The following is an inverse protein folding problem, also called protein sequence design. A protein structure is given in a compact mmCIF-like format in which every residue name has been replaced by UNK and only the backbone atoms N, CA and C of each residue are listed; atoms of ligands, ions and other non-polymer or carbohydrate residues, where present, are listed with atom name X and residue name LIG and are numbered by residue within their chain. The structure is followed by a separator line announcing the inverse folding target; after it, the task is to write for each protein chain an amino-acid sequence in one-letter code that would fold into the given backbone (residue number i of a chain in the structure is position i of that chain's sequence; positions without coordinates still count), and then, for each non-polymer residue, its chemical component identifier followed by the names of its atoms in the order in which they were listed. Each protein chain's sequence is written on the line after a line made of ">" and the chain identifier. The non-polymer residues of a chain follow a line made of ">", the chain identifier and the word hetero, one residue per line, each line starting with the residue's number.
data_IF_587802403243
#
_entry.id   IF_587802403243
#
_cell.length_a   1.000
_cell.length_b   1.000
_cell.length_c   1.000
_cell.angle_alpha   90.00
_cell.angle_beta   90.00
_cell.angle_gamma   90.00
#
_symmetry.space_group_name_H-M   'P 1'
#
loop_
_entity.id
_entity.type
_entity.pdbx_description
1 polymer ?
#
# COMPACT_ATOMS: atom_id res chain seq x y z
N UNK A 1 -10.27 1.23 29.33
CA UNK A 1 -10.69 1.57 28.27
C UNK A 1 -10.02 1.74 27.52
N UNK A 2 -10.76 0.74 26.41
CA UNK A 2 -9.83 0.57 24.64
C UNK A 2 -10.58 1.34 23.92
N UNK A 3 -8.76 2.14 23.32
CA UNK A 3 -9.13 2.80 22.34
C UNK A 3 -8.16 2.36 21.61
N UNK A 4 -8.26 1.76 20.23
CA UNK A 4 -8.39 1.99 18.58
C UNK A 4 -6.64 0.67 18.57
N UNK A 5 -6.57 -0.22 19.11
CA UNK A 5 -6.39 -1.41 18.22
C UNK A 5 -6.55 -1.03 16.61
N UNK A 6 -6.37 -0.96 15.62
CA UNK A 6 -6.67 -1.51 14.77
C UNK A 6 -5.44 -2.38 14.21
N UNK A 7 -6.10 -3.58 14.10
CA UNK A 7 -5.46 -4.56 13.95
C UNK A 7 -4.80 -4.78 12.25
N UNK A 8 -3.12 -4.84 12.15
CA UNK A 8 -2.65 -4.35 10.76
C UNK A 8 -3.49 -5.20 9.54
N UNK A 9 -4.29 -6.15 9.79
CA UNK A 9 -5.25 -6.63 8.60
C UNK A 9 -6.41 -6.08 7.93
N UNK A 10 -6.77 -4.78 8.94
CA UNK A 10 -7.85 -4.05 8.35
C UNK A 10 -8.12 -4.07 6.81
N UNK A 11 -9.25 -4.37 6.52
CA UNK A 11 -9.00 -4.99 4.66
C UNK A 11 -9.52 -3.66 3.82
N UNK A 12 -9.43 -2.20 4.81
CA UNK A 12 -9.38 -1.54 3.77
C UNK A 12 -8.45 -0.42 3.40
N UNK A 13 -6.82 -0.64 3.58
CA UNK A 13 -6.06 0.23 3.64
C UNK A 13 -5.16 -0.19 2.37
N UNK A 14 -5.68 0.70 1.14
CA UNK A 14 -5.35 0.73 -0.22
C UNK A 14 -3.29 0.65 -0.10
N UNK A 15 -3.13 -0.75 -0.70
CA UNK A 15 -1.81 -1.42 -0.48
C UNK A 15 -1.28 -0.89 -2.16
N UNK A 16 0.04 -0.56 -2.33
CA UNK A 16 0.80 -0.04 -3.35
C UNK A 16 0.97 -1.20 -4.25
N UNK A 17 0.94 -2.14 -4.11
CA UNK A 17 0.87 -3.49 -4.95
C UNK A 17 -0.09 -4.55 -4.98
N UNK A 18 -0.49 -4.87 -6.08
CA UNK A 18 -1.07 -6.03 -6.98
C UNK A 18 -0.93 -7.33 -5.84
N UNK A 19 -2.43 -7.76 -5.15
CA UNK A 19 -1.78 -8.99 -4.22
C UNK A 19 -0.96 -9.90 -5.21
N UNK A 20 -2.12 -10.47 -6.24
CA UNK A 20 -1.36 -11.64 -7.34
C UNK A 20 -0.17 -11.42 -8.15
N UNK A 21 0.04 -9.95 -8.43
CA UNK A 21 1.29 -9.47 -8.84
C UNK A 21 2.50 -10.12 -8.48
N UNK A 22 2.65 -9.21 -6.87
CA UNK A 22 3.65 -9.57 -5.92
C UNK A 22 4.04 -10.78 -5.60
N UNK A 23 2.68 -11.78 -5.55
CA UNK A 23 2.67 -13.50 -4.83
C UNK A 23 3.65 -13.62 -6.15
N UNK A 24 3.11 -13.37 -7.38
CA UNK A 24 3.98 -14.03 -8.46
C UNK A 24 5.57 -13.70 -8.43
N UNK A 25 5.39 -12.51 -8.46
CA UNK A 25 7.20 -12.03 -8.13
C UNK A 25 8.02 -12.42 -7.10
N UNK A 26 7.48 -12.97 -6.10
CA UNK A 26 8.05 -13.86 -4.75
C UNK A 26 8.01 -15.03 -4.64
N UNK A 27 6.95 -15.41 -5.68
CA UNK A 27 7.41 -17.28 -5.60
C UNK A 27 8.45 -17.26 -6.69
N UNK A 28 8.47 -16.33 -7.91
CA UNK A 28 9.68 -16.67 -8.91
C UNK A 28 10.94 -16.27 -8.53
N UNK A 29 11.21 -15.17 -7.77
CA UNK A 29 11.86 -14.57 -6.91
C UNK A 29 13.43 -15.84 -6.69
N UNK A 30 14.61 -15.75 -6.90
CA UNK A 30 15.66 -16.18 -5.98
C UNK A 30 16.25 -15.73 -5.25
N UNK A 31 15.58 -16.11 -4.04
CA UNK A 31 16.52 -15.95 -2.63
C UNK A 31 17.65 -16.16 -2.14
N UNK A 32 18.40 -15.61 -1.78
CA UNK A 32 19.66 -15.80 -1.41
C UNK A 32 19.88 -16.92 -0.20
N UNK A 33 20.78 -17.66 -0.40
CA UNK A 33 21.14 -18.86 0.58
C UNK A 33 20.59 -18.48 1.77
N UNK A 34 21.72 -16.92 1.85
CA UNK A 34 21.16 -16.89 4.32
C UNK A 34 19.83 -16.45 4.46
N UNK A 35 18.85 -16.06 3.40
CA UNK A 35 17.54 -15.25 4.05
C UNK A 35 17.45 -15.80 4.93
N UNK A 36 17.20 -17.84 5.60
CA UNK A 36 16.82 -17.64 6.75
C UNK A 36 18.21 -16.77 8.22
N UNK A 37 19.21 -16.63 7.95
CA UNK A 37 19.98 -15.99 9.01
C UNK A 37 19.62 -14.83 9.00
N UNK A 38 19.13 -13.73 7.76
CA UNK A 38 18.19 -12.63 7.85
C UNK A 38 17.16 -12.49 8.52
N UNK A 39 16.29 -13.61 8.46
CA UNK A 39 15.27 -13.13 8.81
C UNK A 39 15.54 -13.78 10.18
N UNK A 40 16.54 -14.53 11.14
CA UNK A 40 16.47 -14.14 12.47
C UNK A 40 17.35 -13.08 12.95
N UNK A 41 17.34 -12.16 12.55
CA UNK A 41 18.09 -10.25 12.54
C UNK A 41 16.73 -10.24 12.97
N UNK A 42 15.61 -10.37 11.76
CA UNK A 42 14.00 -9.56 12.13
C UNK A 42 13.65 -10.40 13.66
N UNK A 43 13.72 -11.86 14.05
CA UNK A 43 13.68 -12.23 15.32
C UNK A 43 14.28 -11.40 16.86
N UNK A 44 15.15 -11.15 16.76
CA UNK A 44 15.91 -10.51 17.19
C UNK A 44 14.98 -8.93 17.30
N UNK A 45 14.55 -8.15 16.70
CA UNK A 45 13.73 -7.45 16.81
C UNK A 45 12.19 -7.39 17.26
N UNK A 46 11.59 -8.58 17.21
CA UNK A 46 10.71 -8.93 17.58
C UNK A 46 10.93 -9.12 19.04
N UNK A 47 11.49 -10.11 19.12
CA UNK A 47 11.86 -10.49 20.71
C UNK A 47 12.36 -9.31 21.55
N UNK A 48 13.19 -7.97 21.19
CA UNK A 48 13.19 -6.72 22.03
C UNK A 48 12.35 -5.85 22.37
N UNK A 49 11.26 -5.94 21.23
CA UNK A 49 10.31 -5.37 20.95
C UNK A 49 8.67 -6.03 22.11
N UNK A 50 8.97 -7.38 22.40
CA UNK A 50 8.31 -8.10 23.44
C UNK A 50 8.35 -7.81 24.70
N UNK A 51 9.70 -7.84 24.96
CA UNK A 51 10.58 -7.33 25.95
C UNK A 51 10.41 -6.25 26.63
N UNK A 52 9.85 -5.21 25.73
CA UNK A 52 9.61 -4.25 26.41
C UNK A 52 10.98 -3.06 25.88
N UNK A 53 11.88 -3.47 25.31
CA UNK A 53 13.44 -2.45 25.33
C UNK A 53 13.24 -1.86 24.59
N UNK A 54 12.64 -1.99 23.18
CA UNK A 54 13.04 -1.11 22.48
C UNK A 54 11.62 0.29 22.82
N UNK A 55 10.89 0.39 23.51
CA UNK A 55 10.18 1.14 24.12
C UNK A 55 10.88 2.35 25.46
N UNK A 56 12.33 1.82 25.72
CA UNK A 56 13.01 2.14 27.04
C UNK A 56 14.32 2.73 26.10
N UNK A 57 14.76 2.44 25.07
CA UNK A 57 16.14 2.88 24.30
C UNK A 57 15.42 4.01 23.60
N UNK A 58 16.78 4.98 23.90
CA UNK A 58 16.90 6.24 23.08
C UNK A 58 16.59 6.19 21.46
N UNK A 59 15.88 7.26 21.05
CA UNK A 59 15.55 6.75 19.21
C UNK A 59 17.31 6.99 18.55
N UNK A 60 17.99 7.86 18.83
CA UNK A 60 19.22 7.94 18.27
C UNK A 60 20.01 6.59 17.92
N UNK A 61 20.00 6.16 18.96
CA UNK A 61 20.31 4.60 19.43
C UNK A 61 19.98 3.76 18.06
N UNK A 62 18.48 3.64 18.37
CA UNK A 62 18.20 2.65 17.32
C UNK A 62 17.84 3.14 16.32
N UNK A 63 18.33 4.31 15.67
CA UNK A 63 18.34 4.68 14.31
C UNK A 63 19.98 4.20 13.42
N UNK A 64 20.94 4.26 14.53
CA UNK A 64 22.07 3.63 14.04
C UNK A 64 21.83 1.75 13.97
N UNK A 65 21.35 1.22 14.65
CA UNK A 65 20.92 -0.35 14.88
C UNK A 65 20.19 -0.74 13.93
N UNK A 66 18.94 0.41 13.78
CA UNK A 66 18.40 -0.10 12.57
C UNK A 66 18.66 -0.52 11.03
N UNK A 67 19.22 0.71 10.75
CA UNK A 67 19.86 1.19 9.50
C UNK A 67 21.12 -0.06 9.49
N UNK A 68 21.83 -0.50 10.91
CA UNK A 68 23.12 -1.54 10.48
C UNK A 68 22.64 -3.02 10.25
N UNK A 69 21.20 -3.32 11.24
CA UNK A 69 20.44 -4.35 11.07
C UNK A 69 19.66 -4.65 9.37
N UNK A 70 18.53 -4.05 9.70
CA UNK A 70 17.61 -3.98 8.39
C UNK A 70 18.74 -3.29 6.79
N UNK A 71 18.92 -2.42 6.71
CA UNK A 71 19.09 -1.79 5.49
C UNK A 71 20.54 -2.58 4.96
N UNK A 72 21.36 -2.49 5.94
CA UNK A 72 22.67 -2.82 5.52
C UNK A 72 22.49 -4.32 5.53
N UNK A 73 22.37 -5.24 6.77
CA UNK A 73 22.97 -6.62 6.81
C UNK A 73 21.57 -7.46 6.34
N UNK A 74 20.57 -7.21 6.26
CA UNK A 74 19.51 -8.34 6.07
C UNK A 74 19.12 -7.24 4.26
N UNK A 75 19.01 -6.04 4.22
CA UNK A 75 18.61 -5.44 2.87
C UNK A 75 19.66 -5.36 1.72
N UNK A 76 20.88 -5.38 2.38
CA UNK A 76 22.10 -5.46 1.80
C UNK A 76 22.49 -4.45 1.08
N UNK A 77 22.43 -3.20 1.40
CA UNK A 77 22.62 -1.99 1.03
C UNK A 77 24.12 -1.41 1.52
N UNK A 78 25.07 -1.18 0.59
CA UNK A 78 26.51 -0.68 1.04
C UNK A 78 26.36 0.35 1.77
N UNK A 79 27.23 0.61 2.30
CA UNK A 79 27.49 1.75 3.21
C UNK A 79 29.32 2.52 2.71
N UNK A 80 29.13 3.80 3.38
CA UNK A 80 30.56 4.51 2.61
C UNK A 80 32.12 3.81 2.96
N UNK A 81 31.73 3.23 4.27
CA UNK A 81 33.25 2.10 4.64
C UNK A 81 33.23 0.85 3.68
N UNK A 82 32.14 0.39 3.40
CA UNK A 82 32.22 -0.99 1.98
C UNK A 82 33.26 -1.06 1.07
N UNK A 83 32.62 0.37 0.68
CA UNK A 83 33.34 0.86 -0.98
C UNK A 83 34.33 1.49 -1.08
N UNK A 84 35.40 1.48 0.54
CA UNK A 84 36.26 2.48 0.36
C UNK A 84 36.36 3.80 0.19
N UNK A 85 34.44 4.29 0.29
CA UNK A 85 34.41 5.80 -0.08
C UNK A 85 33.97 5.88 -1.48
N UNK A 86 34.01 5.15 -2.57
CA UNK A 86 33.76 5.20 -3.96
C UNK A 86 32.44 5.06 -3.75
N UNK A 87 31.73 4.64 -3.83
CA UNK A 87 30.03 4.21 -3.95
C UNK A 87 29.35 3.97 -2.93
N UNK A 88 28.30 4.57 -2.15
CA UNK A 88 27.45 3.41 -1.61
C UNK A 88 25.80 3.88 -1.65
N UNK A 89 24.86 3.16 -0.76
CA UNK A 89 23.49 3.24 -1.44
C UNK A 89 22.76 3.65 -0.15
N UNK A 90 23.39 3.39 1.28
CA UNK A 90 22.47 3.69 2.41
C UNK A 90 23.43 5.18 2.72
N UNK A 91 22.98 5.95 3.10
CA UNK A 91 23.47 7.57 3.58
C UNK A 91 22.97 8.14 4.78
N UNK A 92 23.42 8.02 5.77
CA UNK A 92 22.70 8.45 7.26
C UNK A 92 22.73 10.24 7.15
N UNK A 93 21.67 10.62 7.98
CA UNK A 93 21.62 12.20 8.19
C UNK A 93 21.74 13.05 6.71
N UNK A 94 21.56 12.29 5.79
CA UNK A 94 20.91 12.93 4.56
C UNK A 94 20.86 14.41 4.20
N UNK A 95 21.27 15.32 4.51
CA UNK A 95 20.92 16.54 4.06
C UNK A 95 21.31 17.21 2.67
N UNK A 96 19.51 17.68 2.18
CA UNK A 96 19.29 18.68 1.50
C UNK A 96 19.81 20.24 1.70
N UNK A 97 20.75 20.67 0.61
CA UNK A 97 21.12 22.16 -0.08
C UNK A 97 20.74 22.97 0.53
N UNK A 98 20.82 23.98 1.53
CA UNK A 98 20.75 25.40 1.97
C UNK A 98 19.39 25.90 2.24
N UNK A 99 18.04 25.18 2.28
CA UNK A 99 16.83 25.02 2.54
C UNK A 99 15.95 24.15 3.25
N UNK A 100 17.23 23.61 4.55
CA UNK A 100 16.56 22.94 5.37
C UNK A 100 15.13 21.72 5.85
N UNK A 101 15.73 20.98 4.96
CA UNK A 101 15.17 19.37 5.09
C UNK A 101 16.53 18.21 5.24
N UNK A 102 16.07 17.53 6.49
CA UNK A 102 16.88 16.70 6.86
C UNK A 102 15.94 14.96 7.08
N UNK A 103 16.49 13.98 6.42
CA UNK A 103 15.75 12.30 6.48
C UNK A 103 16.55 12.11 7.57
N UNK A 104 16.60 11.16 8.65
CA UNK A 104 17.39 10.27 9.01
C UNK A 104 18.33 9.67 8.24
N UNK A 105 18.00 9.00 7.37
CA UNK A 105 18.67 8.70 6.31
C UNK A 105 17.76 8.30 4.50
N UNK A 106 18.76 8.09 3.89
CA UNK A 106 18.21 7.96 2.16
C UNK A 106 19.11 6.79 1.25
N UNK A 107 18.26 6.37 0.80
CA UNK A 107 18.53 5.36 0.25
C UNK A 107 18.72 5.74 -1.55
N UNK A 108 19.86 5.57 -1.72
CA UNK A 108 19.83 6.07 -3.44
C UNK A 108 21.36 5.65 -3.66
N UNK A 109 21.82 6.24 -5.31
CA UNK A 109 23.19 5.69 -5.60
C UNK A 109 23.71 7.13 -5.64
N UNK A 110 25.40 6.54 -4.08
CA UNK A 110 26.16 7.90 -4.09
C UNK A 110 27.23 7.82 -4.32
N UNK A 111 28.19 8.50 -4.70
CA UNK A 111 29.40 8.21 -4.78
C UNK A 111 30.42 9.44 -4.88
N UNK A 112 31.80 9.22 -4.75
CA UNK A 112 32.80 10.71 -4.39
C UNK A 112 33.54 10.68 -5.57
N UNK A 113 33.51 11.72 -5.60
CA UNK A 113 34.36 12.43 -7.46
C UNK A 113 35.36 13.01 -6.70
N UNK A 114 36.37 13.51 -7.76
CA UNK A 114 37.30 14.09 -7.49
C UNK A 114 37.25 16.22 -8.40
N UNK A 115 36.89 16.72 -7.21
CA UNK A 115 36.80 18.26 -7.66
C UNK A 115 37.63 18.94 -8.79
N UNK A 116 37.34 19.55 -9.28
CA UNK A 116 38.63 19.96 -9.85
C UNK A 116 39.71 20.86 -9.45
N UNK A 117 39.36 21.27 -8.04
CA UNK A 117 40.77 21.93 -6.55
C UNK A 117 40.99 20.26 -6.35
N UNK A 118 41.11 19.20 -6.99
CA UNK A 118 41.61 17.78 -5.88
C UNK A 118 40.94 18.00 -4.61
N UNK A 119 39.34 18.38 -4.17
CA UNK A 119 39.00 17.97 -3.50
C UNK A 119 37.49 16.99 -3.34
N UNK A 120 37.59 16.36 -2.71
CA UNK A 120 36.45 15.01 -2.85
C UNK A 120 35.05 16.09 -2.89
N UNK A 121 34.11 15.53 -3.79
CA UNK A 121 32.87 15.91 -3.64
C UNK A 121 32.13 14.64 -3.83
N UNK A 122 30.82 15.11 -2.82
CA UNK A 122 30.11 13.81 -2.98
C UNK A 122 28.89 14.15 -3.88
N UNK A 123 28.72 12.85 -4.75
CA UNK A 123 27.57 13.10 -5.93
C UNK A 123 26.40 12.20 -5.76
N UNK A 124 25.56 11.95 -6.22
CA UNK A 124 24.42 11.53 -6.03
C UNK A 124 22.62 11.38 -6.67
N UNK A 125 21.99 10.89 -6.44
CA UNK A 125 20.58 10.86 -6.17
C UNK A 125 20.14 10.43 -5.23
N UNK A 126 18.70 10.71 -4.97
CA UNK A 126 17.88 10.03 -3.72
C UNK A 126 17.25 9.12 -4.31
N UNK A 127 16.45 8.19 -4.03
CA UNK A 127 15.61 7.60 -4.54
C UNK A 127 14.52 7.11 -3.15
N UNK A 128 14.89 6.89 -2.10
CA UNK A 128 13.74 6.98 -1.10
C UNK A 128 14.72 7.72 0.28
N UNK A 129 13.70 8.60 1.12
CA UNK A 129 14.43 9.02 2.19
C UNK A 129 13.99 7.98 2.83
N UNK A 130 14.30 8.12 4.00
CA UNK A 130 14.25 7.20 5.08
C UNK A 130 13.51 7.97 6.79
N UNK A 131 12.54 8.18 6.88
CA UNK A 131 11.97 9.19 8.20
C UNK A 131 12.03 7.74 9.34
N UNK A 132 12.62 8.10 10.34
CA UNK A 132 12.47 6.81 12.08
C UNK A 132 12.08 7.93 13.08
N UNK A 133 10.95 7.27 14.07
CA UNK A 133 11.08 7.85 14.77
C UNK A 133 10.95 6.61 16.45
N UNK A 134 11.35 6.99 17.17
CA UNK A 134 10.80 6.23 18.62
C UNK A 134 9.56 5.46 18.50
N UNK A 135 10.03 4.36 19.01
CA UNK A 135 8.82 3.16 19.03
C UNK A 135 7.74 3.43 19.61
N UNK A 136 7.23 4.27 20.41
CA UNK A 136 6.09 4.56 20.99
C UNK A 136 5.35 5.94 19.89
N UNK A 137 6.10 6.16 18.76
CA UNK A 137 5.49 7.26 17.78
C UNK A 137 4.24 7.09 16.97
N UNK A 138 2.94 7.42 17.01
CA UNK A 138 2.37 7.22 16.13
C UNK A 138 2.19 8.10 14.73
N UNK A 139 3.20 7.19 13.69
CA UNK A 139 3.37 7.76 12.38
C UNK A 139 2.16 9.01 11.71
N UNK A 140 1.04 8.18 11.92
CA UNK A 140 0.03 9.37 11.36
C UNK A 140 -0.35 10.78 12.32
N UNK A 141 0.14 10.90 13.52
CA UNK A 141 0.00 12.25 14.18
C UNK A 141 1.01 13.20 14.15
N UNK A 142 0.93 14.32 14.40
CA UNK A 142 0.90 15.73 14.76
C UNK A 142 2.08 15.45 16.02
N UNK A 143 3.48 15.66 16.23
CA UNK A 143 4.49 16.05 17.34
C UNK A 143 4.67 16.83 17.66
N UNK A 144 3.83 17.15 18.53
CA UNK A 144 3.13 18.76 19.08
C UNK A 144 3.14 20.30 17.42
N UNK A 145 4.13 20.65 17.95
CA UNK A 145 4.00 21.74 16.47
C UNK A 145 4.61 21.20 15.07
N UNK A 146 5.25 20.00 15.63
CA UNK A 146 6.04 19.44 14.14
C UNK A 146 4.72 18.98 13.35
N UNK A 147 4.78 18.41 12.28
CA UNK A 147 4.04 17.94 11.58
C UNK A 147 4.09 16.04 11.52
N UNK A 148 3.47 15.37 11.20
CA UNK A 148 3.60 14.15 11.39
C UNK A 148 4.72 13.53 10.71
N UNK A 149 5.02 12.29 11.29
CA UNK A 149 6.14 11.72 10.85
C UNK A 149 5.84 11.75 9.01
N UNK A 150 4.94 10.96 8.65
CA UNK A 150 4.66 10.71 6.96
C UNK A 150 5.14 12.11 6.44
N UNK A 151 4.33 13.11 7.27
CA UNK A 151 4.41 14.52 6.68
C UNK A 151 6.01 15.05 6.61
N UNK A 152 6.88 14.80 7.65
CA UNK A 152 8.02 14.88 7.50
C UNK A 152 8.83 14.13 6.18
N UNK A 153 8.82 13.03 6.13
CA UNK A 153 9.08 11.90 4.84
C UNK A 153 8.53 12.31 3.54
N UNK A 154 7.26 12.53 3.84
CA UNK A 154 6.85 13.35 2.27
C UNK A 154 7.81 15.05 1.91
N UNK A 155 7.71 15.91 2.93
CA UNK A 155 8.46 16.87 2.70
C UNK A 155 9.66 16.78 2.39
N UNK A 156 11.12 16.04 2.51
CA UNK A 156 11.80 15.64 1.82
C UNK A 156 11.42 14.88 0.85
N UNK A 157 10.77 13.90 -0.15
CA UNK A 157 10.25 13.71 -0.86
C UNK A 157 10.56 14.91 -1.79
N UNK A 158 9.02 15.69 -1.65
CA UNK A 158 9.24 16.68 -2.79
C UNK A 158 9.91 17.91 -2.68
N UNK A 159 10.98 17.88 -1.67
CA UNK A 159 12.02 18.74 -2.10
C UNK A 159 13.75 17.90 -2.69
N UNK A 160 13.32 16.95 -3.27
CA UNK A 160 13.90 15.21 -3.74
C UNK A 160 14.08 15.35 -5.18
N UNK A 161 15.17 15.96 -5.83
CA UNK A 161 14.51 15.54 -7.84
C UNK A 161 14.73 13.79 -7.89
N UNK A 162 13.96 13.63 -8.76
CA UNK A 162 13.91 12.05 -9.48
C UNK A 162 13.59 10.98 -8.02
N UNK A 163 12.78 11.88 -7.01
CA UNK A 163 12.98 10.85 -5.28
C UNK A 163 11.53 10.08 -6.07
N UNK A 164 11.18 8.38 -6.11
CA UNK A 164 10.65 7.77 -5.83
C UNK A 164 9.74 7.06 -5.29
N UNK A 165 9.91 7.06 -4.25
CA UNK A 165 9.63 6.53 -2.84
C UNK A 165 9.80 6.87 -1.45
N UNK A 166 9.25 6.44 -0.03
CA UNK A 166 9.29 7.18 0.66
C UNK A 166 9.09 6.08 2.10
N UNK A 167 9.84 6.17 2.52
CA UNK A 167 9.90 4.83 4.01
C UNK A 167 9.77 5.75 5.10
N UNK A 168 8.82 5.47 5.89
CA UNK A 168 8.72 6.02 7.53
C UNK A 168 8.61 4.34 8.02
N UNK A 169 9.11 4.75 9.43
CA UNK A 169 9.28 3.88 10.53
C UNK A 169 9.23 4.12 11.98
N UNK A 170 8.98 3.37 13.07
CA UNK A 170 8.83 3.29 14.29
C UNK A 170 9.37 2.07 15.04
N UNK A 171 10.10 1.32 13.58
CA UNK A 171 10.91 0.11 14.03
C UNK A 171 9.73 -1.22 14.16
N UNK A 172 8.70 -0.87 14.63
CA UNK A 172 7.66 -1.92 14.75
C UNK A 172 6.47 -2.09 13.47
N UNK A 173 6.42 -1.04 12.92
CA UNK A 173 5.57 -0.44 11.46
C UNK A 173 6.76 -0.03 10.57
N UNK A 174 7.07 -0.75 9.40
CA UNK A 174 7.69 -0.04 8.15
C UNK A 174 7.13 0.15 7.12
N UNK A 175 6.74 1.64 6.81
CA UNK A 175 5.97 1.94 5.48
C UNK A 175 6.39 2.46 4.60
N UNK A 176 6.12 1.84 3.25
CA UNK A 176 6.74 2.30 2.11
C UNK A 176 5.56 2.52 1.12
N UNK A 177 6.16 4.02 0.56
CA UNK A 177 5.20 4.65 -0.12
C UNK A 177 5.92 5.12 -1.44
N UNK A 178 4.96 5.57 -2.34
CA UNK A 178 5.62 5.91 -3.57
C UNK A 178 4.92 7.54 -3.92
N UNK A 179 5.85 8.29 -4.24
CA UNK A 179 5.73 9.41 -4.30
C UNK A 179 4.69 9.50 -5.98
N UNK A 180 4.20 8.99 -6.81
CA UNK A 180 3.15 8.76 -7.82
C UNK A 180 2.11 8.80 -6.96
N UNK A 181 1.53 8.15 -5.80
CA UNK A 181 0.48 7.79 -5.52
C UNK A 181 -0.05 8.82 -4.13
N UNK A 182 -0.93 9.09 -3.22
CA UNK A 182 -1.13 9.95 -2.50
C UNK A 182 -1.02 8.94 -1.00
N UNK A 183 -0.75 9.87 0.16
CA UNK A 183 -0.73 9.18 1.42
C UNK A 183 -1.03 8.06 1.64
N UNK A 184 -2.37 7.79 1.19
CA UNK A 184 -3.59 6.78 1.74
C UNK A 184 -2.52 5.34 0.75
N UNK A 185 -2.34 5.62 -0.12
CA UNK A 185 -1.54 4.39 -0.15
C UNK A 185 -0.51 3.62 0.19
N UNK A 186 -0.11 2.87 0.63
CA UNK A 186 1.32 2.45 1.00
C UNK A 186 1.32 0.66 1.37
N UNK A 187 2.52 -0.01 1.39
CA UNK A 187 2.46 -1.26 1.53
C UNK A 187 3.08 -1.49 3.24
N UNK A 188 2.55 -1.91 3.98
CA UNK A 188 2.75 -2.00 5.40
C UNK A 188 3.48 -3.46 5.88
N UNK A 189 4.46 -3.17 6.85
CA UNK A 189 4.84 -4.32 7.40
C UNK A 189 5.24 -4.03 8.96
N UNK A 190 4.54 -5.03 9.53
CA UNK A 190 5.07 -4.61 11.18
C UNK A 190 5.43 -5.95 11.66
N UNK A 191 6.80 -5.43 12.80
CA UNK A 191 7.33 -6.83 12.77
C UNK A 191 6.39 -7.81 13.25
N UNK A 192 5.78 -7.72 13.97
CA UNK A 192 4.76 -9.16 14.47
C UNK A 192 4.73 -10.04 13.21
N UNK A 193 3.79 -9.54 11.87
CA UNK A 193 3.51 -10.05 10.59
C UNK A 193 5.21 -10.22 9.77
N UNK A 194 6.17 -9.61 10.27
CA UNK A 194 7.40 -10.46 9.57
C UNK A 194 8.19 -11.58 10.28
N UNK A 195 7.32 -11.85 11.59
CA UNK A 195 7.47 -12.93 12.16
C UNK A 195 7.40 -14.52 11.14
N UNK A 196 6.82 -14.19 10.34
CA UNK A 196 5.89 -15.34 9.22
C UNK A 196 6.76 -14.88 8.11
N UNK A 197 7.63 -16.27 8.23
CA UNK A 197 8.48 -16.36 6.60
C UNK A 197 8.32 -15.89 5.48
N UNK A 198 7.22 -15.97 4.77
CA UNK A 198 6.33 -15.93 3.87
C UNK A 198 6.03 -14.06 3.41
N UNK A 199 6.19 -13.75 5.15
CA UNK A 199 5.78 -12.05 4.72
C UNK A 199 6.90 -11.65 5.01
N UNK A 200 8.15 -12.12 5.21
CA UNK A 200 9.43 -11.32 5.77
C UNK A 200 9.87 -11.73 3.61
N UNK A 201 9.43 -12.76 3.32
CA UNK A 201 9.73 -12.67 1.72
C UNK A 201 9.61 -11.78 0.92
N UNK A 202 8.31 -11.07 1.13
CA UNK A 202 7.42 -10.24 0.75
C UNK A 202 8.41 -8.43 0.35
N UNK A 203 8.44 -8.34 2.19
CA UNK A 203 9.27 -7.87 2.66
C UNK A 203 10.94 -7.03 2.06
N UNK A 204 11.65 -8.46 1.98
CA UNK A 204 12.55 -8.34 1.11
C UNK A 204 12.93 -8.59 0.06
N UNK A 205 12.03 -8.97 -0.49
CA UNK A 205 11.76 -8.65 -2.15
C UNK A 205 11.79 -7.72 -2.61
N UNK A 206 10.69 -7.06 -1.49
CA UNK A 206 10.21 -5.03 -1.91
C UNK A 206 11.52 -4.54 -1.80
N UNK A 207 12.26 -4.60 -0.70
CA UNK A 207 13.19 -3.47 -0.01
C UNK A 207 14.46 -4.31 -0.64
N UNK A 208 15.11 -5.03 -0.93
CA UNK A 208 16.41 -5.81 -1.02
C UNK A 208 17.37 -4.39 -2.20
N UNK A 209 18.18 -4.02 -1.52
CA UNK A 209 19.28 -3.72 -2.74
C UNK A 209 18.88 -3.81 -4.05
N UNK A 210 18.94 -5.13 -4.34
CA UNK A 210 19.13 -5.73 -5.63
C UNK A 210 17.56 -5.78 -6.59
N UNK A 211 15.85 -5.30 -5.59
CA UNK A 211 15.18 -5.25 -6.54
C UNK A 211 14.59 -3.55 -6.44
N UNK A 212 14.91 -3.22 -5.30
CA UNK A 212 14.35 -1.64 -4.99
C UNK A 212 15.57 -0.30 -5.50
N UNK A 213 16.63 -1.19 -5.31
CA UNK A 213 17.41 0.18 -6.64
C UNK A 213 18.24 -0.25 -7.68
N UNK A 214 17.74 0.83 -9.09
CA UNK A 214 18.49 0.37 -10.10
C UNK A 214 19.54 -0.40 -10.42
N UNK A 215 19.41 -1.17 -11.90
CA UNK A 215 21.01 -1.64 -11.47
C UNK A 215 22.17 -0.85 -12.92
N UNK A 216 23.14 -0.64 -13.16
CA UNK A 216 23.80 -0.09 -14.18
C UNK A 216 23.33 1.43 -14.63
N UNK A 217 23.30 0.93 -15.96
CA UNK A 217 22.43 2.25 -16.59
C UNK A 217 20.43 2.40 -16.72
N UNK A 218 20.14 1.50 -16.01
CA UNK A 218 18.41 1.62 -15.71
C UNK A 218 18.31 2.48 -14.95
N UNK A 219 17.21 3.42 -15.41
CA UNK A 219 16.56 4.51 -15.31
C UNK A 219 15.77 3.69 -13.85
N UNK A 220 15.02 2.95 -13.65
CA UNK A 220 14.06 2.25 -13.41
C UNK A 220 14.60 0.80 -12.39
N UNK A 221 13.75 0.63 -11.34
CA UNK A 221 14.15 -1.10 -10.33
C UNK A 221 13.21 -1.54 -10.67
N UNK A 222 13.12 -2.91 -10.08
CA UNK A 222 12.62 -3.87 -10.16
C UNK A 222 11.07 -3.30 -9.40
N UNK A 223 11.25 -2.67 -8.45
CA UNK A 223 9.56 -2.20 -8.00
C UNK A 223 9.24 -1.19 -8.70
N UNK A 224 9.88 -0.42 -9.26
CA UNK A 224 9.00 0.47 -10.18
C UNK A 224 8.42 -0.38 -11.33
N UNK A 225 8.81 -1.27 -12.11
CA UNK A 225 8.10 -1.75 -13.08
C UNK A 225 6.72 -3.02 -12.44
N UNK A 226 7.00 -3.08 -11.05
CA UNK A 226 6.05 -3.60 -10.54
C UNK A 226 4.95 -2.92 -10.40
N UNK A 227 5.30 -1.82 -9.23
CA UNK A 227 4.25 -0.97 -9.49
C UNK A 227 3.27 0.07 -10.46
N UNK A 228 3.97 -0.13 -11.49
CA UNK A 228 3.56 0.29 -12.47
C UNK A 228 2.39 -0.79 -13.26
N UNK A 229 3.13 -2.27 -13.11
CA UNK A 229 2.33 -3.22 -13.55
C UNK A 229 1.15 -3.31 -12.74
N UNK A 230 1.32 -2.99 -11.71
CA UNK A 230 -0.01 -3.36 -10.38
C UNK A 230 -1.03 -2.28 -10.84
N UNK A 231 -0.60 -0.96 -11.40
CA UNK A 231 -1.22 0.33 -11.78
C UNK A 231 -2.30 0.25 -12.87
N UNK A 232 -1.48 -0.65 -13.74
CA UNK A 232 -2.49 -1.14 -15.39
C UNK A 232 -3.28 -2.05 -14.65
N UNK A 233 -2.26 -2.74 -13.84
CA UNK A 233 -3.59 -4.02 -13.64
C UNK A 233 -4.75 -3.38 -12.93
N UNK A 234 -4.96 -2.64 -12.04
CA UNK A 234 -6.07 -2.13 -11.25
C UNK A 234 -7.11 -1.09 -12.56
N UNK A 235 -6.04 -0.53 -13.30
CA UNK A 235 -7.22 0.49 -14.36
C UNK A 235 -7.50 -0.66 -15.30
N UNK A 236 -7.24 -1.61 -15.61
CA UNK A 236 -7.44 -2.71 -16.50
C UNK A 236 -9.03 -3.06 -16.00
N UNK A 237 -8.94 -3.67 -14.43
CA UNK A 237 -9.80 -4.33 -14.32
C UNK A 237 -10.64 -3.38 -13.54
N UNK A 238 -10.59 -2.06 -13.64
CA UNK A 238 -11.80 -0.57 -13.58
C UNK A 238 -12.40 -0.46 -14.75
N UNK A 239 -11.46 -0.62 -15.75
CA UNK A 239 -12.74 -0.54 -17.63
C UNK A 239 -13.46 -1.64 -17.83
N UNK A 240 -12.68 -3.13 -17.17
CA UNK A 240 -13.71 -4.17 -17.38
C UNK A 240 -14.74 -4.25 -16.55
N UNK A 241 -15.10 -3.12 -15.37
CA UNK A 241 -15.58 -3.10 -14.86
C UNK A 241 -17.16 -2.17 -15.31
N UNK A 242 -16.21 -1.37 -15.79
CA UNK A 242 -17.31 -0.13 -16.50
C UNK A 242 -18.03 -0.78 -17.94
N UNK A 243 -17.07 -1.43 -18.52
CA UNK A 243 -17.69 -1.79 -19.97
C UNK A 243 -18.59 -2.59 -19.27
N UNK A 244 -18.80 -3.80 -18.45
CA UNK A 244 -19.51 -4.54 -18.04
C UNK A 244 -21.14 -4.03 -17.40
N UNK A 245 -20.79 -2.73 -16.61
CA UNK A 245 -21.84 -1.98 -15.96
C UNK A 245 -22.55 -1.62 -17.39
N UNK A 246 -21.41 -1.07 -17.92
CA UNK A 246 -23.03 -0.58 -19.71
C UNK A 246 -23.91 -1.41 -20.08
N UNK A 247 -22.90 -2.57 -20.10
CA UNK A 247 -23.90 -3.38 -20.95
C UNK A 247 -25.05 -3.98 -20.19
N UNK A 248 -24.79 -4.18 -18.93
CA UNK A 248 -25.86 -4.39 -18.26
C UNK A 248 -27.01 -3.54 -18.10
N UNK A 249 -26.64 -2.08 -17.89
CA UNK A 249 -27.36 -1.08 -18.13
C UNK A 249 -28.34 -1.19 -19.59
N UNK A 250 -27.58 -1.06 -20.37
CA UNK A 250 -28.66 -1.24 -21.60
C UNK A 250 -29.48 -2.28 -22.00
N UNK A 251 -29.16 -3.39 -21.40
CA UNK A 251 -29.80 -5.10 -21.26
C UNK A 251 -31.35 -4.51 -20.57
N UNK A 252 -30.82 -4.22 -18.89
CA UNK A 252 -31.98 -3.70 -18.14
C UNK A 252 -33.30 -2.47 -18.76
N UNK A 253 -32.49 -1.38 -19.61
CA UNK A 253 -33.15 -0.73 -20.30
C UNK A 253 -33.94 -0.75 -21.11
N UNK A 254 -33.35 -2.43 -22.27
CA UNK A 254 -33.71 -3.03 -23.16
C UNK A 254 -35.08 -3.79 -22.61
N UNK A 255 -34.77 -4.61 -21.76
CA UNK A 255 -35.61 -5.33 -20.74
C UNK A 255 -36.96 -4.23 -20.59
N UNK A 256 -36.93 -3.46 -19.36
CA UNK A 256 -38.07 -2.25 -19.14
C UNK A 256 -38.48 -1.85 -20.66
N UNK A 257 -38.18 -1.63 -21.75
CA UNK A 257 -38.78 -1.04 -23.09
C UNK A 257 -39.86 -1.80 -23.62
N UNK A 258 -39.04 -3.42 -23.21
CA UNK A 258 -39.97 -4.27 -24.17
C UNK A 258 -41.21 -4.56 -23.11
N UNK A 259 -40.81 -4.87 -21.48
CA UNK A 259 -42.10 -5.26 -20.83
C UNK A 259 -43.28 -3.73 -20.46
N UNK A 260 -43.00 -2.69 -21.03
CA UNK A 260 -43.54 -1.41 -21.02
C UNK A 260 -44.43 -1.47 -22.13
N UNK A 261 -44.13 -1.61 -23.32
CA UNK A 261 -44.52 -1.85 -24.61
C UNK A 261 -45.64 -3.35 -24.44
N UNK A 262 -45.14 -4.11 -24.19
CA UNK A 262 -46.14 -5.35 -24.09
C UNK A 262 -46.98 -5.59 -23.23
N UNK A 263 -47.37 -5.01 -21.97
CA UNK A 263 -48.31 -4.12 -21.20
C UNK A 263 -49.21 -2.67 -21.23
N UNK A 264 -48.86 -2.15 -22.53
CA UNK A 264 -49.33 -0.85 -23.02
C UNK A 264 -49.43 0.28 -21.78
N UNK A 265 -47.91 0.46 -21.22
CA UNK A 265 -48.03 1.22 -20.12
C UNK A 265 -47.40 2.71 -20.89
N UNK A 266 -48.22 3.71 -20.35
CA UNK A 266 -47.52 5.47 -20.94
C UNK A 266 -46.48 5.60 -20.25
N UNK A 267 -45.25 4.88 -20.35
CA UNK A 267 -43.60 5.40 -19.32
C UNK A 267 -42.85 5.79 -20.54
N UNK A 268 -42.49 7.26 -19.69
CA UNK A 268 -41.29 8.07 -20.87
C UNK A 268 -40.45 7.20 -20.80
N UNK A 269 -38.98 7.02 -21.76
CA UNK A 269 -38.13 6.41 -21.86
C UNK A 269 -36.52 6.77 -20.94
N UNK A 270 -37.21 8.36 -20.80
CA UNK A 270 -36.00 8.63 -19.36
C UNK A 270 -36.37 8.39 -17.96
N UNK A 271 -37.33 7.70 -17.77
CA UNK A 271 -37.98 7.22 -16.41
C UNK A 271 -37.15 5.75 -16.56
N UNK A 272 -37.54 5.16 -17.63
CA UNK A 272 -36.79 3.45 -17.46
C UNK A 272 -35.08 3.62 -17.47
N UNK A 273 -34.49 4.57 -18.06
CA UNK A 273 -33.24 5.20 -17.87
C UNK A 273 -33.05 5.51 -16.56
N UNK A 274 -33.59 6.36 -16.09
CA UNK A 274 -33.81 6.34 -14.15
C UNK A 274 -33.62 5.24 -13.38
N UNK A 275 -34.97 4.37 -13.74
CA UNK A 275 -34.88 2.99 -13.31
C UNK A 275 -33.60 2.14 -13.06
N UNK A 276 -33.50 1.71 -14.35
CA UNK A 276 -32.04 1.27 -14.61
C UNK A 276 -30.99 1.45 -13.62
N UNK A 277 -30.83 2.48 -13.77
CA UNK A 277 -29.47 3.25 -13.36
C UNK A 277 -29.97 2.63 -12.23
N UNK A 278 -30.72 3.47 -11.41
CA UNK A 278 -31.18 3.30 -9.75
C UNK A 278 -31.22 1.69 -9.01
N UNK A 279 -31.43 0.98 -9.97
CA UNK A 279 -31.46 -0.65 -9.53
C UNK A 279 -29.84 -0.92 -9.75
N UNK A 280 -28.86 -0.72 -10.70
CA UNK A 280 -27.45 -0.98 -10.88
C UNK A 280 -26.70 -0.06 -9.61
N UNK A 281 -26.90 1.19 -9.51
CA UNK A 281 -26.45 1.43 -8.40
C UNK A 281 -26.27 1.18 -7.13
N UNK A 282 -27.61 0.14 -6.71
CA UNK A 282 -28.10 -0.28 -5.58
C UNK A 282 -27.12 -1.53 -5.62
N UNK A 283 -27.32 -2.15 -6.43
CA UNK A 283 -26.52 -3.51 -6.56
C UNK A 283 -24.65 -3.17 -6.52
N UNK A 284 -24.42 -2.23 -7.12
CA UNK A 284 -23.03 -1.57 -6.54
C UNK A 284 -22.78 -0.67 -5.39
N UNK A 285 -23.31 -0.21 -4.94
CA UNK A 285 -23.18 0.21 -3.41
C UNK A 285 -23.71 -0.85 -2.40
N UNK A 286 -23.65 -2.16 -2.27
CA UNK A 286 -24.19 -3.25 -1.88
C UNK A 286 -22.84 -4.06 -2.10
N UNK A 287 -22.56 -4.03 -3.28
CA UNK A 287 -21.01 -5.07 -3.38
C UNK A 287 -19.87 -3.86 -2.56
N UNK A 288 -19.66 -2.90 -2.68
CA UNK A 288 -19.18 -1.84 -2.50
C UNK A 288 -19.35 -1.98 -0.59
N UNK A 289 -19.61 -1.97 0.02
CA UNK A 289 -20.10 -2.33 1.28
C UNK A 289 -19.87 -3.46 1.83
N UNK A 290 -20.04 -4.30 0.76
CA UNK A 290 -19.67 -5.84 1.35
C UNK A 290 -18.15 -5.83 0.77
N UNK A 291 -17.52 -5.29 -0.05
CA UNK A 291 -15.52 -5.22 0.43
C UNK A 291 -15.46 -4.26 1.08
N UNK A 292 -16.06 -3.32 1.55
CA UNK A 292 -16.01 -2.93 2.95
C UNK A 292 -16.03 -3.39 4.64
N UNK A 293 -16.86 -4.43 4.01
CA UNK A 293 -16.74 -5.06 5.71
C UNK A 293 -18.16 -4.22 6.62
N UNK A 294 -18.68 -3.51 5.88
CA UNK A 294 -20.14 -2.23 6.24
C UNK A 294 -21.38 -3.39 5.73
N UNK A 295 -21.17 -4.68 5.38
CA UNK A 295 -22.58 -5.59 4.89
C UNK A 295 -21.55 -7.37 4.89
N UNK A 296 -22.79 -7.99 5.39
CA UNK A 296 -22.27 -9.47 5.25
C UNK A 296 -21.47 -9.90 4.58
N UNK A 297 -20.36 -10.40 3.75
CA UNK A 297 -19.68 -10.70 2.51
C UNK A 297 -21.08 -11.74 2.06
N UNK A 298 -21.05 -11.73 0.25
CA UNK A 298 -21.89 -12.21 -0.80
C UNK A 298 -23.50 -12.06 -0.38
N UNK A 299 -23.54 -10.51 0.05
CA UNK A 299 -25.07 -10.62 0.04
C UNK A 299 -25.83 -10.53 -1.18
N UNK A 300 -25.27 -9.72 -2.29
CA UNK A 300 -25.84 -10.01 -3.67
C UNK A 300 -25.91 -11.08 -3.96
N UNK A 301 -24.70 -11.72 -3.69
CA UNK A 301 -24.52 -13.07 -4.57
C UNK A 301 -25.91 -14.34 -3.70
N UNK A 302 -25.73 -14.23 -2.16
CA UNK A 302 -26.77 -15.07 -1.57
C UNK A 302 -28.17 -14.42 -2.15
N UNK A 303 -28.57 -13.85 -2.72
CA UNK A 303 -29.86 -13.14 -2.73
C UNK A 303 -30.00 -13.73 -3.95
N UNK A 304 -29.33 -13.98 -5.21
CA UNK A 304 -29.52 -14.39 -6.54
C UNK A 304 -29.33 -15.89 -6.27
N UNK A 305 -28.80 -16.71 -5.34
CA UNK A 305 -29.00 -17.96 -5.45
C UNK A 305 -30.00 -18.35 -4.19
N UNK A 306 -30.57 -17.17 -3.66
CA UNK A 306 -31.85 -18.26 -2.26
C UNK A 306 -33.04 -18.40 -3.23
N UNK A 307 -33.44 -19.65 -2.54
CA UNK A 307 -34.04 -20.19 -3.27
C UNK A 307 -34.58 -21.04 -1.96
N UNK A 308 -36.00 -20.82 -1.69
CA UNK A 308 -36.90 -21.35 -1.02
C UNK A 308 -38.31 -22.31 -1.42
N UNK A 309 -38.19 -23.11 -0.79
CA UNK A 309 -39.29 -24.23 -1.21
C UNK A 309 -40.22 -24.62 -1.07
N UNK A 310 -40.40 -23.25 0.38
CA UNK A 310 -41.84 -23.74 0.93
C UNK A 310 -42.57 -22.21 0.77
N UNK A 311 -41.74 -21.23 0.15
CA UNK A 311 -42.54 -19.70 -0.08
C UNK A 311 -41.37 -19.56 -1.38
N UNK A 312 -41.74 -19.80 -2.12
CA UNK A 312 -40.92 -19.38 -3.79
C UNK A 312 -41.02 -17.86 -4.20
N UNK A 313 -40.04 -16.95 -4.77
CA UNK A 313 -40.40 -15.57 -4.40
C UNK A 313 -39.17 -15.45 -5.70
N UNK A 314 -39.51 -14.77 -6.50
CA UNK A 314 -38.31 -14.13 -7.71
C UNK A 314 -37.08 -13.66 -7.23
N UNK A 315 -36.39 -13.84 -8.05
CA UNK A 315 -34.92 -13.10 -7.36
C UNK A 315 -34.71 -11.63 -7.31
N UNK A 316 -35.95 -11.04 -7.81
CA UNK A 316 -36.22 -9.87 -7.86
C UNK A 316 -36.84 -9.04 -6.36
N UNK A 317 -37.43 -10.02 -5.78
CA UNK A 317 -38.29 -9.99 -4.54
C UNK A 317 -37.41 -9.87 -3.13
N UNK A 318 -35.91 -11.20 -3.88
CA UNK A 318 -34.94 -10.87 -2.73
C UNK A 318 -34.37 -9.88 -2.77
N UNK A 319 -34.04 -8.93 -3.99
CA UNK A 319 -32.80 -8.12 -4.24
C UNK A 319 -33.62 -7.08 -3.47
N UNK A 320 -35.62 -6.68 -4.12
CA UNK A 320 -36.12 -5.62 -2.77
C UNK A 320 -36.00 -5.57 -1.24
N UNK A 321 -35.87 -6.86 -1.37
CA UNK A 321 -35.76 -6.98 0.83
C UNK A 321 -34.68 -6.67 1.02
N UNK A 322 -33.83 -6.97 0.06
CA UNK A 322 -32.12 -6.14 0.69
C UNK A 322 -32.21 -4.81 0.81
N UNK A 323 -32.88 -3.98 -0.43
CA UNK A 323 -32.74 -2.26 -0.49
C UNK A 323 -33.28 -1.79 0.50
N UNK A 324 -34.83 -2.28 1.36
CA UNK A 324 -35.52 -2.20 1.84
C UNK A 324 -34.91 -2.33 3.25
N UNK A 325 -34.07 -3.07 3.37
CA UNK A 325 -33.27 -3.79 4.94
C UNK A 325 -32.07 -2.37 4.84
N UNK A 326 -31.43 -2.22 3.51
CA UNK A 326 -30.24 -1.25 3.78
C UNK A 326 -30.87 0.32 4.33
N UNK A 327 -32.08 0.59 3.54
CA UNK A 327 -32.60 1.76 3.60
C UNK A 327 -33.30 2.22 5.35
N UNK A 328 -33.43 0.84 5.86
CA UNK A 328 -33.52 1.11 7.42
C UNK A 328 -32.36 1.38 8.44
N UNK A 329 -31.50 0.79 8.11
CA UNK A 329 -30.17 0.70 8.18
C UNK A 329 -29.54 2.28 8.30
N UNK A 330 -29.44 3.21 7.24
CA UNK A 330 -29.14 4.17 6.64
C UNK A 330 -30.17 5.59 7.37
N UNK A 331 -31.35 5.13 7.64
CA UNK A 331 -32.30 5.78 8.09
C UNK A 331 -32.44 5.94 9.68
N UNK A 332 -30.85 5.07 10.32
CA UNK A 332 -30.90 5.51 11.88
C UNK A 332 -29.60 6.00 12.06
#
# INVERSE_FOLDING_TARGET
>A
MSIFQRSPNHPSTPRLFQIKLLRNAVNNYQFPNDLTAKHQVIQRWIETDRNGTLAKISEVQLHGEFLGDIFRDVLGYGTITQSQGKTWELYAEASITDKGGRADAALGLFSAVLGTKGNVKLEGRIVAPIELKGARTNLDEKQGKNPSPIDQGWSYANHTPDCRWVIVSNYREIRLYSTSKSTGYYQLFTLEDLADIYTFKQFYYLLCRQNFLPHGNEKESLIDGLLRDSEQQEQEITERLYNKYDDVREDLIGYFRRDVRARELAIADTQLVEKAQLVIDRILFIAFCEDRGLLPKFTVKKACEHDDPYFPRSIWENYKKIFEWINRLVGK
#
